data_IF_421840454519
#
_entry.id   IF_421840454519
#
_cell.length_a   1.000
_cell.length_b   1.000
_cell.length_c   1.000
_cell.angle_alpha   90.00
_cell.angle_beta   90.00
_cell.angle_gamma   90.00
#
_symmetry.space_group_name_H-M   'P 1'
#
loop_
_entity.id
_entity.type
_entity.pdbx_description
1 polymer ?
#
# COMPACT_ATOMS: atom_id res chain seq x y z
N UNK A 1 8.22 -10.50 -32.73
CA UNK A 1 8.14 -11.36 -31.64
C UNK A 1 7.63 -10.49 -30.44
N UNK A 2 6.18 -11.11 -29.71
CA UNK A 2 5.72 -10.65 -28.89
C UNK A 2 6.48 -10.50 -27.83
N UNK A 3 6.88 -9.41 -26.95
CA UNK A 3 7.58 -9.22 -25.69
C UNK A 3 7.16 -9.63 -24.14
N UNK A 4 7.79 -11.22 -23.69
CA UNK A 4 7.07 -11.41 -22.66
C UNK A 4 7.20 -10.65 -21.46
N UNK A 5 6.84 -9.15 -21.59
CA UNK A 5 6.54 -8.20 -20.36
C UNK A 5 6.11 -8.71 -18.82
N UNK A 6 5.53 -9.31 -18.82
CA UNK A 6 4.99 -10.36 -17.45
C UNK A 6 6.02 -10.33 -17.04
N UNK A 7 6.89 -11.61 -17.37
CA UNK A 7 7.82 -12.32 -17.05
C UNK A 7 8.97 -11.20 -17.09
N UNK A 8 9.47 -10.57 -18.24
CA UNK A 8 11.05 -9.29 -17.96
C UNK A 8 10.09 -8.62 -16.17
N UNK A 9 9.34 -8.05 -16.23
CA UNK A 9 8.82 -7.09 -15.17
C UNK A 9 8.88 -8.09 -13.80
N UNK A 10 8.19 -9.18 -13.70
CA UNK A 10 8.65 -10.17 -12.95
C UNK A 10 10.07 -10.27 -12.13
N UNK A 11 11.01 -10.77 -13.39
CA UNK A 11 12.14 -10.40 -12.91
C UNK A 11 13.30 -9.87 -12.66
N UNK A 12 12.94 -8.72 -13.25
CA UNK A 12 12.91 -7.15 -13.16
C UNK A 12 13.35 -6.54 -12.02
N UNK A 13 12.29 -6.83 -11.24
CA UNK A 13 11.56 -5.70 -10.02
C UNK A 13 11.80 -6.98 -8.66
N UNK A 14 12.13 -8.53 -9.07
CA UNK A 14 12.69 -9.26 -7.82
C UNK A 14 13.29 -8.87 -6.95
N UNK A 15 14.38 -7.95 -7.04
CA UNK A 15 15.61 -7.17 -6.35
C UNK A 15 14.68 -6.22 -5.56
N UNK A 16 14.34 -5.44 -6.15
CA UNK A 16 13.63 -4.13 -5.81
C UNK A 16 12.14 -4.65 -4.34
N UNK A 17 11.22 -5.93 -4.78
CA UNK A 17 10.37 -6.30 -3.90
C UNK A 17 11.21 -7.04 -2.78
N UNK A 18 11.63 -7.76 -2.70
CA UNK A 18 12.58 -8.09 -1.69
C UNK A 18 12.91 -6.53 -0.95
N UNK A 19 13.40 -5.82 -1.63
CA UNK A 19 14.03 -4.37 -0.84
C UNK A 19 12.82 -3.81 -0.05
N UNK A 20 12.11 -3.97 -0.70
CA UNK A 20 10.64 -3.55 0.00
C UNK A 20 9.96 -4.11 1.23
N UNK A 21 10.30 -5.59 1.13
CA UNK A 21 9.71 -6.18 2.41
C UNK A 21 10.45 -6.20 3.60
N UNK A 22 11.68 -5.48 2.91
CA UNK A 22 12.62 -5.32 4.11
C UNK A 22 13.13 -3.83 4.73
N UNK A 23 12.02 -3.14 4.15
CA UNK A 23 11.54 -2.03 4.72
C UNK A 23 11.41 -1.90 6.24
N UNK A 24 12.04 -1.31 7.25
CA UNK A 24 11.46 -1.20 8.91
C UNK A 24 10.23 -1.37 9.15
N UNK A 25 9.65 -0.26 8.49
CA UNK A 25 8.21 -0.76 8.53
C UNK A 25 7.38 -1.41 7.86
N UNK A 26 7.64 -2.12 7.03
CA UNK A 26 6.94 -3.22 6.14
C UNK A 26 7.14 -4.15 7.42
N UNK A 27 8.86 -4.54 7.61
CA UNK A 27 9.01 -5.94 8.13
C UNK A 27 8.43 -5.52 9.46
N UNK A 28 8.44 -4.51 10.22
CA UNK A 28 7.49 -4.60 11.33
C UNK A 28 5.97 -5.18 11.35
N UNK A 29 5.20 -4.03 10.40
CA UNK A 29 4.32 -5.12 9.40
C UNK A 29 3.85 -6.34 9.34
N UNK A 30 4.67 -6.94 8.85
CA UNK A 30 4.65 -8.37 8.52
C UNK A 30 4.75 -9.10 9.82
N UNK A 31 5.38 -8.36 10.48
CA UNK A 31 5.32 -9.15 12.43
C UNK A 31 4.30 -8.66 13.21
N UNK A 32 3.26 -8.27 12.54
CA UNK A 32 1.96 -7.87 13.15
C UNK A 32 2.44 -6.64 14.45
N UNK A 33 3.56 -5.87 14.40
CA UNK A 33 3.66 -4.68 14.93
C UNK A 33 3.02 -3.77 14.39
N UNK A 34 2.04 -3.08 14.52
CA UNK A 34 1.18 -1.86 13.18
C UNK A 34 0.74 -0.69 14.08
N UNK A 35 0.82 0.50 13.62
CA UNK A 35 0.30 1.61 14.91
C UNK A 35 -0.31 2.04 14.25
N UNK A 36 -1.80 2.42 14.33
CA UNK A 36 -3.06 2.65 13.44
C UNK A 36 -2.60 4.20 13.15
N UNK A 37 -1.89 5.13 13.83
CA UNK A 37 -1.80 6.22 13.60
C UNK A 37 -0.29 6.64 12.17
N UNK A 38 0.60 5.92 12.33
CA UNK A 38 1.46 5.60 11.07
C UNK A 38 0.58 4.74 9.80
N UNK A 39 -0.30 3.65 10.18
CA UNK A 39 -0.70 3.01 8.98
C UNK A 39 -1.86 3.85 8.21
N UNK A 40 -2.85 4.88 9.32
CA UNK A 40 -3.80 5.91 8.34
C UNK A 40 -3.11 6.82 7.81
N UNK A 41 -1.59 7.35 8.05
CA UNK A 41 -0.83 8.03 7.06
C UNK A 41 -0.76 7.31 5.68
N UNK A 42 -0.05 6.14 5.87
CA UNK A 42 0.26 5.05 4.84
C UNK A 42 -0.91 5.48 4.20
N UNK A 43 -2.35 4.66 4.15
CA UNK A 43 -3.53 4.90 3.66
C UNK A 43 -4.19 6.34 2.97
N UNK A 44 -3.51 7.50 3.81
CA UNK A 44 -3.73 8.76 3.38
C UNK A 44 -3.32 9.00 1.67
N UNK A 45 -1.56 8.66 1.97
CA UNK A 45 -0.36 8.44 0.75
C UNK A 45 -1.38 7.28 -0.10
N UNK A 46 -1.74 6.14 -0.14
CA UNK A 46 -2.29 5.68 -1.15
C UNK A 46 -3.45 6.36 -1.93
N UNK A 47 -4.40 6.69 -1.24
CA UNK A 47 -5.81 7.74 -1.78
C UNK A 47 -4.61 8.82 -2.37
N UNK A 48 -4.02 9.13 -2.64
CA UNK A 48 -3.36 10.63 -3.45
C UNK A 48 -2.82 9.73 -4.40
N UNK A 49 -1.86 8.31 -4.78
CA UNK A 49 -1.24 7.59 -5.48
C UNK A 49 -2.05 7.39 -6.24
N UNK A 50 -3.12 6.25 -5.75
CA UNK A 50 -4.15 5.40 -6.87
C UNK A 50 -4.99 6.85 -7.37
N UNK A 51 -5.43 7.80 -6.83
CA UNK A 51 -6.62 9.18 -7.31
C UNK A 51 -5.31 9.00 -8.46
N UNK A 52 -4.69 9.42 -8.22
CA UNK A 52 -3.91 10.13 -9.50
C UNK A 52 -3.35 8.87 -10.40
N UNK A 53 -3.21 7.84 -10.34
CA UNK A 53 -3.17 6.70 -11.31
C UNK A 53 -4.13 6.74 -12.03
N UNK A 54 -5.13 6.67 -11.25
CA UNK A 54 -6.71 6.08 -12.10
C UNK A 54 -7.45 6.96 -12.90
N UNK A 55 -6.92 8.12 -12.29
CA UNK A 55 -7.38 9.67 -13.23
C UNK A 55 -6.97 9.98 -14.32
N UNK A 56 -5.56 9.44 -14.25
CA UNK A 56 -4.68 9.94 -15.50
C UNK A 56 -4.56 8.21 -16.59
N UNK A 57 -5.13 7.04 -16.10
CA UNK A 57 -5.36 5.97 -16.67
C UNK A 57 -7.29 6.55 -17.42
N UNK A 58 -7.99 6.97 -16.96
CA UNK A 58 -8.85 7.32 -17.46
C UNK A 58 -9.36 7.91 -18.61
N UNK A 59 -8.35 8.93 -18.32
CA UNK A 59 -7.96 10.13 -19.40
C UNK A 59 -7.63 9.51 -21.42
N UNK A 60 -6.68 8.13 -21.14
CA UNK A 60 -6.61 7.54 -22.10
C UNK A 60 -7.09 6.23 -23.04
N UNK A 61 -8.52 6.47 -22.81
CA UNK A 61 -9.51 5.78 -23.13
C UNK A 61 -8.98 4.87 -24.62
N UNK A 62 -8.73 6.08 -25.72
CA UNK A 62 -8.12 4.98 -26.79
C UNK A 62 -6.50 5.32 -27.21
N UNK A 63 -6.13 4.99 -26.19
CA UNK A 63 -4.38 5.11 -26.04
C UNK A 63 -4.19 3.58 -26.47
N UNK A 64 -3.15 3.76 -27.38
CA UNK A 64 -2.87 2.08 -28.16
C UNK A 64 -2.90 0.67 -26.83
N UNK A 65 -1.57 1.51 -26.18
CA UNK A 65 -1.34 0.45 -24.83
C UNK A 65 -1.95 0.87 -23.74
N UNK A 66 -2.36 2.12 -23.13
CA UNK A 66 -2.68 1.95 -21.30
C UNK A 66 -4.28 1.62 -21.41
N UNK A 67 -5.32 1.90 -22.87
CA UNK A 67 -6.28 1.37 -22.63
C UNK A 67 -6.52 0.07 -22.86
N UNK A 68 -5.40 -0.69 -23.11
CA UNK A 68 -5.61 -2.51 -22.70
C UNK A 68 -5.50 -2.69 -21.09
N UNK A 69 -4.98 -2.34 -20.45
CA UNK A 69 -5.07 -2.35 -18.99
C UNK A 69 -5.31 -1.88 -17.72
N UNK A 70 -6.19 -0.62 -18.41
CA UNK A 70 -7.16 -0.37 -18.06
C UNK A 70 -9.03 -0.82 -17.34
N UNK A 71 -8.56 -1.50 -16.09
CA UNK A 71 -9.70 -2.12 -15.62
C UNK A 71 -9.93 -1.95 -14.09
N UNK A 72 -11.10 -1.08 -14.37
CA UNK A 72 -11.81 -0.69 -13.35
C UNK A 72 -12.60 -1.14 -11.70
N UNK A 73 -12.16 -2.17 -12.39
CA UNK A 73 -12.57 -3.71 -11.12
C UNK A 73 -11.08 -3.60 -9.74
N UNK A 74 -9.83 -3.02 -10.38
CA UNK A 74 -9.27 -2.87 -9.90
C UNK A 74 -8.76 -1.30 -9.06
N UNK A 75 -10.08 -0.69 -9.65
CA UNK A 75 -9.84 0.58 -8.92
C UNK A 75 -9.97 0.61 -7.62
N UNK A 76 -8.95 1.67 -6.32
CA UNK A 76 -9.52 1.69 -5.29
C UNK A 76 -9.57 2.91 -4.94
N UNK A 77 -9.54 3.98 -5.79
CA UNK A 77 -9.55 4.76 -4.88
C UNK A 77 -10.86 4.74 -3.74
N UNK A 78 -12.12 4.80 -4.14
CA UNK A 78 -13.54 4.27 -3.62
C UNK A 78 -13.41 3.19 -2.28
N UNK A 79 -12.31 2.53 -2.42
CA UNK A 79 -12.23 1.45 -1.28
C UNK A 79 -10.87 2.45 -0.12
N UNK A 80 -10.17 3.17 -0.54
CA UNK A 80 -9.38 4.23 -0.22
C UNK A 80 -10.56 5.47 0.77
N UNK A 81 -11.40 5.85 -0.08
CA UNK A 81 -12.03 6.70 0.64
C UNK A 81 -12.54 6.09 1.94
N UNK A 82 -13.44 4.91 1.81
CA UNK A 82 -14.15 4.24 3.08
C UNK A 82 -12.73 4.08 3.96
N UNK A 83 -11.83 3.80 3.82
CA UNK A 83 -10.74 3.27 4.75
C UNK A 83 -10.79 4.66 5.35
N UNK A 84 -10.74 5.90 5.08
CA UNK A 84 -10.44 7.49 4.96
C UNK A 84 -11.16 7.61 6.00
N UNK A 85 -12.47 7.31 5.93
CA UNK A 85 -13.41 8.00 6.40
C UNK A 85 -13.48 6.87 8.02
N UNK A 86 -13.03 5.87 7.86
CA UNK A 86 -13.14 5.04 9.12
C UNK A 86 -12.04 5.48 9.96
N UNK A 87 -10.92 6.08 9.49
CA UNK A 87 -9.67 6.32 10.65
C UNK A 87 -9.38 7.89 10.99
N UNK A 88 -10.60 9.00 9.66
CA UNK A 88 -10.08 10.15 10.03
C UNK A 88 -11.69 10.71 10.19
N UNK A 89 -12.64 10.07 10.47
CA UNK A 89 -13.70 10.39 9.98
C UNK A 89 -14.47 10.88 8.91
N UNK A 90 -15.97 11.63 9.24
CA UNK A 90 -16.32 12.63 8.21
C UNK A 90 -15.82 13.80 7.43
N UNK A 91 -14.99 14.11 8.39
CA UNK A 91 -14.19 15.29 7.63
C UNK A 91 -12.97 15.29 7.10
N UNK A 92 -12.39 13.52 6.85
CA UNK A 92 -11.05 13.16 6.29
C UNK A 92 -10.49 13.92 5.85
N UNK A 93 -11.15 14.87 4.43
CA UNK A 93 -10.62 15.04 3.03
C UNK A 93 -10.13 15.96 3.76
N UNK A 94 -10.28 17.05 5.07
CA UNK A 94 -9.72 18.17 5.25
C UNK A 94 -8.42 17.77 6.78
N UNK A 95 -8.28 16.89 6.99
CA UNK A 95 -7.27 16.10 7.98
C UNK A 95 -6.21 15.45 7.15
N UNK A 96 -6.61 14.67 5.76
CA UNK A 96 -5.33 13.98 5.04
C UNK A 96 -4.42 15.06 4.46
N UNK A 97 -3.19 15.01 3.85
CA UNK A 97 -2.62 15.84 3.46
C UNK A 97 -1.14 14.66 3.12
N UNK A 98 -0.47 14.57 1.50
CA UNK A 98 0.90 14.26 1.31
C UNK A 98 1.75 14.04 2.04
N UNK A 99 2.44 13.27 1.95
CA UNK A 99 3.65 13.32 2.84
C UNK A 99 4.68 13.87 1.32
N UNK A 100 6.08 14.29 1.98
CA UNK A 100 6.75 14.63 0.92
C UNK A 100 7.16 13.53 -0.27
N UNK A 101 7.24 12.59 0.17
CA UNK A 101 7.43 10.97 -0.51
C UNK A 101 6.08 11.01 -0.99
N UNK A 102 4.85 10.94 -0.52
CA UNK A 102 3.64 10.67 -1.34
C UNK A 102 3.52 11.82 -2.44
N UNK A 103 3.90 12.73 -2.69
CA UNK A 103 3.87 14.17 -3.09
C UNK A 103 5.13 13.90 -4.78
N UNK A 104 5.83 13.44 -4.54
CA UNK A 104 6.90 12.87 -5.73
C UNK A 104 6.70 12.04 -6.08
N UNK A 105 5.93 10.71 -5.97
CA UNK A 105 5.17 9.92 -6.14
C UNK A 105 3.89 9.91 -7.46
N UNK A 106 3.10 10.97 -6.74
CA UNK A 106 1.89 11.11 -7.77
C UNK A 106 2.53 12.36 -8.59
N UNK A 107 3.74 13.29 -8.41
CA UNK A 107 4.35 14.09 -9.29
C UNK A 107 4.92 13.13 -10.13
N UNK A 108 5.21 12.63 -10.22
CA UNK A 108 6.19 11.37 -11.58
C UNK A 108 4.96 10.39 -11.89
N UNK A 109 3.50 9.75 -11.58
CA UNK A 109 2.32 9.52 -12.62
C UNK A 109 2.09 10.68 -13.42
N UNK A 110 1.97 11.65 -12.17
CA UNK A 110 1.81 13.13 -13.31
C UNK A 110 2.38 13.14 -14.76
N UNK A 111 3.48 13.47 -14.41
CA UNK A 111 4.37 13.21 -15.24
C UNK A 111 4.79 12.85 -16.29
N UNK A 112 5.02 11.37 -16.13
CA UNK A 112 4.16 10.15 -17.14
C UNK A 112 3.38 9.97 -18.01
N UNK A 113 2.80 10.49 -17.19
CA UNK A 113 1.02 10.74 -18.24
C UNK A 113 1.02 11.59 -19.25
N UNK A 114 1.51 12.75 -19.33
CA UNK A 114 2.07 13.97 -20.10
C UNK A 114 2.95 13.28 -21.28
N UNK A 115 3.99 12.72 -20.46
CA UNK A 115 5.61 12.77 -21.28
C UNK A 115 5.20 11.44 -22.19
N UNK A 116 4.78 10.25 -21.30
CA UNK A 116 5.26 8.77 -21.78
C UNK A 116 4.19 8.03 -21.11
N UNK A 117 3.00 8.07 -21.62
CA UNK A 117 1.99 7.15 -20.90
C UNK A 117 1.94 5.68 -20.82
N UNK A 118 3.09 5.01 -21.28
CA UNK A 118 3.11 3.60 -21.68
C UNK A 118 3.39 3.41 -20.53
N UNK A 119 4.54 4.30 -20.18
CA UNK A 119 4.95 3.75 -18.43
C UNK A 119 3.63 3.83 -17.59
N UNK A 120 2.91 4.65 -17.51
CA UNK A 120 1.91 3.82 -16.51
C UNK A 120 1.67 2.31 -16.43
N UNK A 121 1.94 1.31 -17.33
CA UNK A 121 1.72 -0.07 -17.13
C UNK A 121 2.51 -0.22 -16.00
N UNK A 122 4.04 0.06 -15.69
CA UNK A 122 4.70 0.27 -14.84
C UNK A 122 4.17 0.30 -13.28
N UNK A 123 3.20 1.18 -12.91
CA UNK A 123 2.70 1.69 -11.85
C UNK A 123 1.49 1.12 -11.90
N UNK A 124 0.21 0.49 -13.06
CA UNK A 124 -0.30 -0.23 -12.66
C UNK A 124 0.17 -1.79 -11.94
N UNK A 125 1.29 -2.04 -13.04
CA UNK A 125 1.73 -3.32 -12.16
C UNK A 125 2.29 -3.61 -10.78
N UNK A 126 2.88 -2.54 -10.47
CA UNK A 126 4.04 -2.69 -9.17
C UNK A 126 2.44 -2.07 -8.46
N UNK A 127 1.43 -1.91 -8.64
CA UNK A 127 0.68 -1.84 -7.52
C UNK A 127 -0.66 -2.65 -7.28
N UNK A 128 -1.60 -2.82 -8.51
CA UNK A 128 -2.25 -3.50 -8.58
C UNK A 128 -2.24 -5.22 -8.64
N UNK A 129 -1.12 -5.56 -8.92
CA UNK A 129 -0.34 -7.21 -9.12
C UNK A 129 -0.28 -7.34 -7.41
N UNK A 130 0.41 -6.80 -7.16
CA UNK A 130 1.12 -6.48 -5.78
C UNK A 130 0.05 -6.38 -4.95
N UNK A 131 -0.85 -6.10 -4.78
CA UNK A 131 -2.26 -6.08 -3.78
C UNK A 131 -2.96 -6.83 -4.10
N UNK A 132 -2.95 -7.69 -5.33
CA UNK A 132 -3.66 -8.96 -5.42
C UNK A 132 -2.80 -9.98 -5.06
N UNK A 133 -1.60 -10.03 -4.78
CA UNK A 133 -1.00 -10.97 -4.52
C UNK A 133 -0.77 -10.93 -2.99
N UNK A 134 -0.41 -10.20 -1.89
CA UNK A 134 -0.02 -9.88 -0.71
C UNK A 134 -0.89 -9.06 0.22
N UNK A 135 -2.48 -8.65 -0.94
CA UNK A 135 -2.92 -7.98 0.19
C UNK A 135 -3.87 -8.63 0.89
N UNK A 136 -4.58 -10.13 0.72
CA UNK A 136 -5.51 -10.75 1.94
C UNK A 136 -4.17 -11.03 3.03
N UNK A 137 -2.91 -11.06 2.98
CA UNK A 137 -1.83 -11.16 4.00
C UNK A 137 -2.07 -10.29 4.44
N UNK A 138 -1.81 -9.09 3.77
CA UNK A 138 -1.31 -7.50 4.61
C UNK A 138 -2.86 -7.32 5.22
N UNK A 139 -3.92 -7.20 4.50
CA UNK A 139 -5.35 -7.59 5.21
C UNK A 139 -5.69 -7.95 6.72
N UNK A 140 -5.05 -9.51 6.72
CA UNK A 140 -4.93 -10.20 8.23
C UNK A 140 -4.47 -9.42 9.15
N UNK A 141 -3.15 -9.25 8.57
CA UNK A 141 -2.42 -8.86 9.81
C UNK A 141 -2.74 -7.44 9.97
N UNK A 142 -3.20 -6.74 9.34
CA UNK A 142 -3.89 -4.94 10.07
C UNK A 142 -4.86 -5.41 10.68
N UNK A 143 -5.99 -6.20 10.38
CA UNK A 143 -6.82 -6.59 11.39
C UNK A 143 -6.56 -7.12 12.56
N UNK A 144 -5.89 -8.09 12.81
CA UNK A 144 -5.00 -8.70 13.99
C UNK A 144 -4.52 -7.42 14.67
N UNK A 145 -3.44 -6.86 14.28
CA UNK A 145 -2.60 -6.15 15.06
C UNK A 145 -3.40 -4.35 15.09
N UNK A 146 -4.09 -4.43 14.96
CA UNK A 146 -4.92 -3.06 15.39
C UNK A 146 -6.39 -3.15 15.82
N UNK A 147 -6.95 -4.60 16.11
CA UNK A 147 -8.09 -4.96 16.50
C UNK A 147 -9.15 -4.03 15.89
N UNK A 148 -9.03 -4.45 14.78
CA UNK A 148 -10.15 -4.24 13.51
C UNK A 148 -11.36 -5.04 13.54
N UNK A 149 -12.36 -5.09 13.90
CA UNK A 149 -13.62 -5.80 13.83
C UNK A 149 -14.38 -5.23 12.92
N UNK A 150 -14.44 -4.24 12.42
CA UNK A 150 -15.15 -3.68 10.88
C UNK A 150 -14.85 -2.45 10.51
N UNK A 151 -14.26 -2.77 9.31
CA UNK A 151 -13.65 -1.61 8.31
C UNK A 151 -12.16 -1.54 8.74
N UNK A 152 -11.63 -0.01 7.84
CA UNK A 152 -10.55 -0.19 7.81
C UNK A 152 -9.49 -0.70 6.83
N UNK A 153 -10.02 -1.85 6.16
CA UNK A 153 -9.33 -2.42 5.32
C UNK A 153 -9.96 -2.81 4.56
N UNK A 154 -10.89 -1.82 3.49
CA UNK A 154 -11.63 -2.25 2.07
C UNK A 154 -10.73 -2.15 1.10
N UNK A 155 -9.45 -1.14 1.54
CA UNK A 155 -8.57 -0.93 0.31
C UNK A 155 -8.29 -2.55 -0.25
N UNK A 156 -7.90 -3.89 0.47
CA UNK A 156 -7.54 -5.29 -0.09
C UNK A 156 -9.21 -5.91 -0.88
N UNK A 157 -9.91 -5.43 -0.32
CA UNK A 157 -11.26 -5.96 -0.93
C UNK A 157 -12.15 -5.84 -2.48
N UNK A 158 -11.04 -6.85 -3.11
CA UNK A 158 -11.54 -6.92 -4.23
C UNK A 158 -12.69 -7.47 -4.78
N UNK A 159 -13.71 -6.51 -4.62
CA UNK A 159 -15.66 -7.16 -4.49
C UNK A 159 -15.64 -7.93 -5.89
N UNK A 160 -15.45 -6.93 -6.78
CA UNK A 160 -15.74 -7.16 -8.28
C UNK A 160 -14.90 -8.48 -8.75
N UNK A 161 -13.90 -8.94 -8.24
CA UNK A 161 -12.70 -10.01 -8.64
C UNK A 161 -13.22 -11.28 -7.97
N UNK A 162 -13.80 -12.62 -8.50
CA UNK A 162 -14.31 -14.06 -7.83
C UNK A 162 -13.24 -14.75 -7.47
N UNK A 163 -12.35 -15.00 -8.41
CA UNK A 163 -11.21 -15.51 -8.63
C UNK A 163 -10.05 -14.44 -9.00
N UNK A 164 -9.11 -14.06 -7.96
CA UNK A 164 -8.27 -13.44 -7.76
C UNK A 164 -7.07 -14.28 -8.63
N UNK A 165 -6.79 -15.74 -8.39
CA UNK A 165 -6.01 -16.38 -9.45
C UNK A 165 -5.85 -16.19 -10.70
N UNK A 166 -7.06 -16.87 -11.46
CA UNK A 166 -7.28 -16.04 -12.74
C UNK A 166 -7.34 -14.77 -13.13
N UNK A 167 -7.59 -13.98 -12.60
CA UNK A 167 -7.53 -12.96 -12.47
C UNK A 167 -6.20 -12.56 -12.77
N UNK A 168 -5.27 -12.44 -12.15
CA UNK A 168 -3.63 -12.30 -11.88
C UNK A 168 -3.09 -13.00 -13.34
N UNK A 169 -3.88 -13.98 -13.58
CA UNK A 169 -3.60 -14.30 -14.89
C UNK A 169 -3.60 -13.93 -16.15
N UNK A 170 -5.06 -13.70 -16.49
CA UNK A 170 -6.00 -12.39 -17.43
C UNK A 170 -5.22 -11.33 -17.67
N UNK A 171 -4.37 -10.79 -16.29
CA UNK A 171 -3.32 -9.22 -16.12
C UNK A 171 -2.49 -9.61 -16.52
N UNK A 172 -1.50 -10.69 -16.43
CA UNK A 172 -0.57 -11.34 -16.99
C UNK A 172 -0.15 -11.44 -18.70
N UNK A 173 -1.44 -12.20 -19.15
CA UNK A 173 -1.38 -12.49 -20.39
C UNK A 173 -1.64 -10.82 -21.10
N UNK A 174 -2.86 -9.80 -20.48
CA UNK A 174 -2.82 -8.57 -21.14
C UNK A 174 -1.31 -7.86 -21.08
N UNK A 175 -0.68 -7.97 -20.21
CA UNK A 175 1.11 -7.30 -20.43
C UNK A 175 1.61 -8.31 -21.61
N UNK A 176 1.51 -9.72 -21.77
CA UNK A 176 2.30 -10.18 -22.73
C UNK A 176 1.76 -9.39 -24.33
N UNK A 177 0.37 -9.21 -24.09
CA UNK A 177 -0.09 -8.68 -25.54
C UNK A 177 0.00 -7.61 -25.97
N UNK A 178 0.57 -6.49 -25.20
CA UNK A 178 0.92 -4.99 -25.00
C UNK A 178 1.39 -4.70 -26.26
N UNK A 179 1.02 -3.98 -27.28
CA UNK A 179 1.51 -3.55 -28.89
C UNK A 179 3.18 -2.55 -28.12
N UNK A 180 3.86 -3.17 -27.52
CA UNK A 180 5.10 -2.29 -26.99
C UNK A 180 6.32 -3.38 -27.67
N UNK A 181 7.71 -2.36 -28.31
CA UNK A 181 8.50 -3.33 -28.44
C UNK A 181 9.50 -3.73 -26.78
N UNK A 182 10.81 -3.89 -27.63
CA UNK A 182 11.96 -4.77 -25.95
C UNK A 182 12.30 -2.98 -25.27
N UNK A 183 12.27 -2.38 -26.31
CA UNK A 183 13.13 -0.80 -26.26
C UNK A 183 11.98 -0.09 -25.06
N UNK A 184 10.36 -0.29 -25.30
CA UNK A 184 9.54 0.22 -24.64
C UNK A 184 9.30 -0.77 -23.26
N UNK A 185 9.84 -2.07 -23.17
CA UNK A 185 8.98 -2.92 -22.27
C UNK A 185 10.63 -2.82 -21.47
N UNK A 186 12.12 -2.43 -21.75
CA UNK A 186 12.81 -2.47 -20.83
C UNK A 186 12.68 -0.66 -20.12
N UNK A 187 12.33 0.20 -20.76
CA UNK A 187 11.73 1.31 -19.89
C UNK A 187 10.47 1.45 -18.99
N UNK A 188 9.80 0.68 -19.45
CA UNK A 188 8.41 -0.18 -18.62
C UNK A 188 9.39 -0.76 -17.16
N UNK A 189 10.14 -1.89 -17.35
CA UNK A 189 10.82 -2.17 -16.45
C UNK A 189 11.71 -1.28 -15.32
N UNK A 190 12.40 -0.60 -16.24
CA UNK A 190 12.93 0.23 -15.30
C UNK A 190 12.22 1.03 -14.38
N UNK A 191 11.00 1.76 -15.28
CA UNK A 191 9.70 2.76 -14.32
C UNK A 191 9.34 1.47 -13.57
N UNK A 192 9.29 0.89 -13.24
CA UNK A 192 8.64 -0.65 -11.90
C UNK A 192 9.39 -0.33 -11.03
N UNK A 193 10.70 -0.70 -11.42
CA UNK A 193 11.80 -0.39 -10.47
C UNK A 193 11.93 1.02 -9.77
N UNK A 194 11.35 1.95 -10.57
CA UNK A 194 11.34 3.50 -9.36
C UNK A 194 9.86 3.64 -8.61
N UNK A 195 9.28 3.12 -9.43
CA UNK A 195 7.61 2.67 -8.88
C UNK A 195 7.60 1.91 -7.17
N UNK A 196 8.43 0.79 -7.40
CA UNK A 196 8.87 0.47 -6.27
C UNK A 196 9.96 1.05 -5.43
N UNK A 197 10.43 1.82 -5.71
CA UNK A 197 11.78 2.88 -4.97
C UNK A 197 10.48 4.10 -4.55
N UNK A 198 9.98 4.30 -5.09
CA UNK A 198 8.91 5.48 -4.86
C UNK A 198 8.07 5.07 -3.30
N UNK A 199 7.56 3.31 -3.40
CA UNK A 199 6.70 3.20 -2.28
C UNK A 199 7.82 2.81 -1.11
N UNK A 200 9.11 2.19 -1.24
CA UNK A 200 9.75 2.20 -0.22
C UNK A 200 10.51 3.77 0.57
N UNK A 201 10.44 4.91 -0.21
CA UNK A 201 10.28 6.29 0.51
C UNK A 201 9.13 6.21 1.41
N UNK A 202 7.88 6.15 0.76
CA UNK A 202 6.61 6.13 1.73
C UNK A 202 6.74 5.50 2.78
N UNK A 203 7.23 4.29 2.92
CA UNK A 203 7.13 3.33 4.08
C UNK A 203 8.50 4.11 4.99
N UNK A 204 9.15 4.52 4.70
CA UNK A 204 10.62 4.94 5.71
C UNK A 204 10.00 6.20 5.78
N UNK A 205 9.18 6.97 5.52
CA UNK A 205 8.66 8.09 6.55
C UNK A 205 7.60 7.67 7.30
N UNK A 206 7.35 6.36 7.34
CA UNK A 206 6.44 5.92 9.07
C UNK A 206 7.44 5.53 9.30
N UNK A 207 8.64 5.61 9.79
CA UNK A 207 9.65 4.58 10.91
C UNK A 207 9.69 5.15 11.90
N UNK A 208 10.13 6.37 11.53
CA UNK A 208 10.17 7.06 12.65
C UNK A 208 9.12 7.45 13.98
N UNK A 209 7.51 7.20 13.14
CA UNK A 209 6.05 7.55 13.81
C UNK A 209 6.27 6.29 14.80
N UNK A 210 6.32 4.87 14.18
CA UNK A 210 6.48 3.52 14.59
C UNK A 210 7.13 3.47 15.51
N UNK A 211 9.01 3.80 15.54
CA UNK A 211 9.83 3.65 16.38
C UNK A 211 8.87 4.44 17.60
N UNK A 212 8.89 5.57 17.65
CA UNK A 212 8.52 6.14 18.84
C UNK A 212 7.42 5.34 19.78
N UNK A 213 6.13 5.27 18.86
CA UNK A 213 5.18 4.36 19.02
C UNK A 213 5.40 3.19 19.98
N UNK A 214 6.15 2.23 19.32
CA UNK A 214 7.09 0.64 20.36
C UNK A 214 7.31 1.34 21.66
N UNK A 215 8.43 2.71 21.08
CA UNK A 215 9.18 2.66 22.40
C UNK A 215 8.13 3.56 23.61
N UNK A 216 6.97 3.86 23.36
CA UNK A 216 5.80 4.14 24.49
C UNK A 216 5.44 3.48 24.88
N UNK A 217 4.86 1.79 23.99
CA UNK A 217 4.48 0.78 24.52
C UNK A 217 5.20 0.13 25.22
N UNK A 218 6.74 -0.27 24.88
CA UNK A 218 7.52 -0.72 26.28
C UNK A 218 7.86 -0.18 26.72
N UNK A 219 7.76 1.33 27.15
CA UNK A 219 8.08 2.41 28.24
C UNK A 219 6.80 2.21 29.14
N UNK A 220 5.45 1.96 28.68
CA UNK A 220 4.07 1.88 29.52
C UNK A 220 4.22 0.02 29.90
N UNK A 221 4.89 -0.85 29.19
CA UNK A 221 4.73 -1.95 29.90
C UNK A 221 5.83 -2.11 30.76
N UNK A 222 7.11 -1.46 31.05
CA UNK A 222 8.08 -1.72 32.05
C UNK A 222 7.29 -0.54 33.22
N UNK A 223 6.81 0.79 32.98
CA UNK A 223 6.67 1.20 34.38
C UNK A 223 5.14 1.07 34.68
N UNK A 224 4.35 -0.12 34.42
CA UNK A 224 3.08 -0.53 34.57
C UNK A 224 3.41 -0.95 35.98
N UNK A 225 3.05 -0.26 37.06
CA UNK A 225 3.12 -1.02 38.81
C UNK A 225 2.21 -2.08 38.38
N UNK A 226 3.11 -3.35 38.65
CA UNK A 226 2.20 -4.39 39.41
C UNK A 226 1.68 -4.45 40.69
N UNK A 227 0.06 -3.49 40.61
CA UNK A 227 -0.72 -3.24 41.79
C UNK A 227 -1.04 -4.74 41.52
N UNK A 228 -0.43 -5.22 42.94
CA UNK A 228 -0.82 -6.87 43.77
C UNK A 228 0.04 -6.47 44.79
N UNK A 229 -0.32 -6.41 45.43
CA UNK A 229 -0.32 -6.26 47.51
C UNK A 229 0.64 -5.56 48.08
N UNK A 230 0.55 -4.27 48.89
CA UNK A 230 0.95 -4.02 49.91
C UNK A 230 0.44 -2.86 50.38
N UNK A 231 -0.16 -3.57 51.70
CA UNK A 231 -0.14 -3.09 53.12
C UNK A 231 -1.65 -2.12 53.52
N UNK A 232 -2.60 -2.88 53.92
CA UNK A 232 -3.20 -2.24 54.94
C UNK A 232 -3.12 -3.00 56.04
N UNK A 233 -2.47 -1.98 56.38
CA UNK A 233 -1.90 -2.33 58.27
C UNK A 233 -3.45 -1.53 58.43
N UNK A 234 -4.46 -2.71 59.42
CA UNK A 234 -5.60 -2.49 60.04
C UNK A 234 -4.88 -2.94 61.63
N UNK A 235 -5.03 -2.00 62.43
CA UNK A 235 -4.93 -1.84 63.96
C UNK A 235 -6.11 -2.10 64.54
N UNK A 236 -6.31 -3.05 65.73
CA UNK A 236 -6.88 -3.58 66.45
C UNK A 236 -8.41 -3.48 66.23
N UNK A 237 -9.39 -4.74 66.93
CA UNK A 237 -9.45 -4.95 68.57
C UNK A 237 -9.37 -5.97 69.17
N UNK A 238 -8.79 -5.97 70.38
CA UNK A 238 -8.61 -7.34 71.24
C UNK A 238 -10.40 -7.77 71.52
N UNK A 239 -11.04 -9.00 71.74
CA UNK A 239 -11.92 -9.82 73.06
C UNK A 239 -11.50 -11.11 73.10
#
# INVERSE_FOLDING_TARGET
>A
MSVNLSTQLREGTKKSHTMAENVGFVKCFLKGVVEKTSYRKLVANLYFVYSAMEEEMEKLPSHPVVSKICFPELNRKNTLEQDLYFYYGPNWRNEIALSPAGQAYVNRIREIATTEPELLVAHSYTRYLGDLSGGQILKKIAEKAMNLETGGTAFYDFKDISDEKAYKNHYRQTLDELPVDQAMADRIVTEANAAFGMNMKMFQELEGNLIKAIGIMLFNTLTRRRSTGSTETGLATAE
#
